data_IF_043305636573
#
_entry.id   IF_043305636573
#
_cell.length_a   1.000
_cell.length_b   1.000
_cell.length_c   1.000
_cell.angle_alpha   90.00
_cell.angle_beta   90.00
_cell.angle_gamma   90.00
#
_symmetry.space_group_name_H-M   'P 1'
#
loop_
_entity.id
_entity.type
_entity.pdbx_description
1 polymer ?
#
# COMPACT_ATOMS: atom_id res chain seq x y z
N UNK A 1 12.05 -9.79 -13.73
CA UNK A 1 10.80 -9.46 -13.46
C UNK A 1 10.16 -8.48 -12.44
N UNK A 2 10.65 -7.58 -11.90
CA UNK A 2 10.56 -6.41 -11.19
C UNK A 2 9.21 -6.14 -10.56
N UNK A 3 8.97 -6.22 -9.28
CA UNK A 3 7.35 -6.13 -8.35
C UNK A 3 6.91 -4.95 -8.55
N UNK A 4 7.58 -3.70 -9.42
CA UNK A 4 7.63 -2.56 -10.32
C UNK A 4 6.39 -2.54 -11.34
N UNK A 5 7.35 -3.19 -12.09
CA UNK A 5 7.01 -3.51 -13.79
C UNK A 5 5.52 -4.01 -13.69
N UNK A 6 5.49 -4.55 -12.58
CA UNK A 6 4.06 -5.88 -12.74
C UNK A 6 3.11 -4.64 -12.36
N UNK A 7 3.07 -4.01 -11.17
CA UNK A 7 2.16 -2.59 -10.61
C UNK A 7 1.65 -1.67 -11.39
N UNK A 8 2.90 -1.68 -12.20
CA UNK A 8 3.06 -0.16 -13.33
C UNK A 8 2.14 -0.32 -14.44
N UNK A 9 2.47 -1.30 -15.45
CA UNK A 9 1.91 -1.87 -16.73
C UNK A 9 0.69 -3.03 -16.45
N UNK A 10 0.23 -3.43 -15.47
CA UNK A 10 -0.46 -4.20 -15.31
C UNK A 10 -1.74 -4.07 -14.23
N UNK A 11 -2.61 -4.86 -14.56
CA UNK A 11 -3.94 -4.80 -13.38
C UNK A 11 -3.79 -5.51 -12.81
N UNK A 12 -2.73 -6.70 -12.85
CA UNK A 12 -2.42 -7.88 -11.87
C UNK A 12 -2.88 -7.44 -10.17
N UNK A 13 -3.68 -8.36 -9.46
CA UNK A 13 -2.90 -7.69 -8.22
C UNK A 13 -2.19 -8.78 -7.32
N UNK A 14 -1.02 -8.29 -6.24
CA UNK A 14 0.44 -8.51 -6.68
C UNK A 14 0.24 -8.80 -4.57
N UNK A 15 0.62 -9.87 -4.60
CA UNK A 15 0.50 -9.90 -3.20
C UNK A 15 2.33 -10.03 -2.84
N UNK A 16 2.81 -9.03 -1.91
CA UNK A 16 4.35 -9.04 -1.66
C UNK A 16 4.78 -8.37 -0.47
N UNK A 17 5.08 -9.78 0.07
CA UNK A 17 5.42 -10.23 1.60
C UNK A 17 7.11 -9.95 1.50
N UNK A 18 7.80 -10.07 2.55
CA UNK A 18 9.20 -10.06 2.93
C UNK A 18 9.41 -9.92 4.34
N UNK A 19 10.62 -10.55 5.05
CA UNK A 19 11.00 -9.91 6.24
C UNK A 19 11.04 -8.69 6.95
N UNK A 20 11.05 -8.71 8.10
CA UNK A 20 10.85 -7.25 9.25
C UNK A 20 12.42 -6.76 8.37
N UNK A 21 12.17 -5.17 8.20
CA UNK A 21 12.94 -4.31 7.84
C UNK A 21 13.39 -4.06 6.32
N UNK A 22 12.42 -5.46 5.36
CA UNK A 22 12.79 -5.48 3.96
C UNK A 22 12.49 -4.06 3.03
N UNK A 23 11.99 -3.03 3.90
CA UNK A 23 11.49 -1.60 2.94
C UNK A 23 10.79 -1.87 2.81
N UNK A 24 9.66 -2.61 2.46
CA UNK A 24 8.28 -2.88 2.37
C UNK A 24 7.34 -1.65 2.25
N UNK A 25 7.45 -0.86 3.32
CA UNK A 25 6.79 0.58 3.75
C UNK A 25 7.28 1.44 2.73
N UNK A 26 8.45 1.38 2.31
CA UNK A 26 9.64 2.57 1.69
C UNK A 26 9.07 1.84 -0.14
N UNK A 27 9.08 0.66 0.20
CA UNK A 27 8.05 0.31 -1.24
C UNK A 27 7.21 0.89 -1.96
N UNK A 28 6.35 1.17 -0.66
CA UNK A 28 4.64 1.48 -0.70
C UNK A 28 4.86 2.94 -0.73
N UNK A 29 5.87 3.98 -0.11
CA UNK A 29 5.50 5.27 -0.53
C UNK A 29 6.43 5.93 -1.97
N UNK A 30 7.43 4.34 -2.43
CA UNK A 30 8.25 4.54 -3.69
C UNK A 30 7.25 4.80 -5.06
N UNK A 31 5.88 3.60 -4.96
CA UNK A 31 4.94 3.50 -5.35
C UNK A 31 3.98 5.10 -5.77
N UNK A 32 3.53 5.29 -5.01
CA UNK A 32 2.68 6.58 -4.91
C UNK A 32 3.37 7.33 -5.42
N UNK A 33 4.75 7.99 -5.24
CA UNK A 33 5.20 9.04 -6.15
C UNK A 33 5.87 8.77 -7.61
N UNK A 34 6.37 7.87 -8.25
CA UNK A 34 6.93 7.33 -9.23
C UNK A 34 5.48 6.74 -10.05
N UNK A 35 4.35 5.80 -9.70
CA UNK A 35 2.90 5.75 -10.87
C UNK A 35 2.46 6.49 -10.54
N UNK A 36 1.82 7.28 -11.82
CA UNK A 36 0.74 7.75 -11.56
C UNK A 36 -0.38 6.86 -12.32
N UNK A 37 -0.87 6.58 -11.32
CA UNK A 37 -2.21 5.57 -11.10
C UNK A 37 -3.07 6.71 -9.83
N UNK A 38 -4.39 6.32 -9.71
CA UNK A 38 -5.04 6.57 -9.23
C UNK A 38 -4.92 5.69 -7.72
N UNK A 39 -4.08 5.61 -6.62
CA UNK A 39 -4.00 5.32 -5.55
C UNK A 39 -4.45 5.96 -3.97
N UNK A 40 -4.94 4.86 -3.41
CA UNK A 40 -5.26 4.90 -2.19
C UNK A 40 -4.44 3.65 -1.26
N UNK A 41 -4.08 4.07 -0.03
CA UNK A 41 -3.16 3.31 0.71
C UNK A 41 -3.83 2.95 2.17
N UNK A 42 -4.11 1.68 2.10
CA UNK A 42 -5.43 1.26 3.34
C UNK A 42 -4.25 0.57 4.37
N UNK A 43 -4.50 -0.04 5.74
CA UNK A 43 -3.87 -0.18 6.73
C UNK A 43 -4.65 -1.07 7.34
N UNK A 44 -4.93 -1.85 8.50
CA UNK A 44 -5.81 -2.69 9.18
C UNK A 44 -5.48 -1.61 10.59
N UNK A 45 -4.81 -1.12 11.20
CA UNK A 45 -4.80 -0.36 12.24
C UNK A 45 -4.13 0.89 11.80
N UNK A 46 -4.96 1.95 12.94
CA UNK A 46 -4.02 3.73 12.63
C UNK A 46 -2.47 3.73 12.39
N UNK A 47 -1.78 3.24 13.99
CA UNK A 47 0.05 3.24 13.48
C UNK A 47 0.62 3.06 12.44
N UNK A 48 -0.40 1.76 11.55
CA UNK A 48 0.18 1.46 10.43
C UNK A 48 -0.02 2.06 9.29
N UNK A 49 -1.34 2.97 9.16
CA UNK A 49 -1.71 3.47 8.17
C UNK A 49 -1.06 5.36 8.26
N UNK A 50 -0.47 5.83 9.59
CA UNK A 50 -0.20 6.97 9.30
C UNK A 50 1.39 6.54 8.92
N UNK A 51 1.86 4.96 9.70
CA UNK A 51 3.49 4.78 8.81
C UNK A 51 3.11 4.71 7.53
N UNK A 52 2.78 4.51 6.71
CA UNK A 52 2.37 3.96 5.47
C UNK A 52 1.78 5.20 4.55
N UNK A 53 1.41 6.68 5.61
CA UNK A 53 1.09 7.83 4.51
C UNK A 53 -0.86 7.51 4.03
N UNK A 54 -1.38 7.01 4.76
CA UNK A 54 -2.42 6.28 4.37
C UNK A 54 -3.81 6.29 5.47
N UNK A 55 -4.32 5.84 5.14
CA UNK A 55 -5.76 5.65 6.24
C UNK A 55 -6.05 4.28 6.86
N UNK A 56 -7.03 3.90 7.84
CA UNK A 56 -7.68 2.56 7.72
C UNK A 56 -8.46 1.82 7.06
N UNK A 57 -8.46 0.96 7.19
CA UNK A 57 -9.32 0.18 5.99
C UNK A 57 -11.39 0.62 6.30
N UNK A 58 -11.25 0.79 7.72
CA UNK A 58 -12.27 1.15 8.48
C UNK A 58 -12.95 2.33 8.14
N UNK A 59 -11.70 3.74 8.07
CA UNK A 59 -12.29 4.86 8.42
C UNK A 59 -12.22 5.05 6.38
N UNK A 60 -11.77 4.42 6.00
CA UNK A 60 -11.39 4.82 4.05
C UNK A 60 -12.75 4.72 3.00
N UNK A 61 -13.58 3.07 4.17
CA UNK A 61 -14.54 2.47 3.45
C UNK A 61 -15.83 2.72 4.78
N UNK A 62 -15.97 3.70 5.30
CA UNK A 62 -16.80 3.99 6.28
C UNK A 62 -17.43 2.75 7.40
N UNK A 63 -16.65 1.94 7.92
CA UNK A 63 -17.22 0.28 7.93
C UNK A 63 -16.91 0.84 9.37
N UNK A 64 -18.12 0.55 10.21
CA UNK A 64 -18.32 1.15 11.44
C UNK A 64 -17.36 -0.11 12.20
N UNK A 65 -16.63 0.07 13.09
CA UNK A 65 -15.80 -1.42 14.39
C UNK A 65 -16.78 -2.02 14.37
N UNK A 66 -16.65 -3.76 14.23
CA UNK A 66 -17.16 -4.75 14.57
C UNK A 66 -17.44 -4.97 15.96
#
# INVERSE_FOLDING_TARGET
NNALDLIKHTEKTVYLTGKAGTGKTTFLKYLKTTINKNMVIVAPTGVAAINAGGQTIHSFFQIAPS
#
